data_IF_684726705136
#
_entry.id   IF_684726705136
#
_cell.length_a   1.000
_cell.length_b   1.000
_cell.length_c   1.000
_cell.angle_alpha   90.00
_cell.angle_beta   90.00
_cell.angle_gamma   90.00
#
_symmetry.space_group_name_H-M   'P 1'
#
loop_
_entity.id
_entity.type
_entity.pdbx_description
1 polymer ?
#
# COMPACT_ATOMS: atom_id res chain seq x y z
N UNK A 1 23.39 -2.96 -19.68
CA UNK A 1 22.96 -3.11 -17.93
C UNK A 1 21.40 -2.21 -18.33
N UNK A 2 20.62 -3.25 -18.20
CA UNK A 2 19.13 -1.62 -17.76
C UNK A 2 19.42 -0.88 -16.53
N UNK A 3 19.40 0.91 -16.99
CA UNK A 3 19.38 1.37 -15.88
C UNK A 3 18.36 1.56 -14.86
N UNK A 4 18.82 1.85 -13.69
CA UNK A 4 18.01 1.89 -12.64
C UNK A 4 16.29 2.56 -12.95
N UNK A 5 16.66 3.59 -13.77
CA UNK A 5 15.93 4.00 -14.39
C UNK A 5 14.69 3.50 -15.20
N UNK A 6 15.23 2.56 -15.76
CA UNK A 6 14.14 1.96 -16.53
C UNK A 6 13.23 0.95 -15.53
N UNK A 7 14.00 0.43 -14.61
CA UNK A 7 13.29 -0.43 -13.30
C UNK A 7 12.24 0.25 -12.66
N UNK A 8 12.41 1.73 -12.78
CA UNK A 8 11.55 2.64 -11.88
C UNK A 8 10.49 3.29 -13.00
N UNK A 9 10.45 3.48 -14.29
CA UNK A 9 9.70 3.40 -15.48
C UNK A 9 8.63 2.45 -15.87
N UNK A 10 9.48 0.97 -15.29
CA UNK A 10 8.79 -0.05 -15.61
C UNK A 10 7.33 -0.24 -14.86
N UNK A 11 7.78 0.41 -13.11
CA UNK A 11 7.11 0.39 -12.33
C UNK A 11 5.36 1.11 -12.27
N UNK A 12 5.66 1.98 -13.18
CA UNK A 12 4.93 3.08 -12.92
C UNK A 12 3.75 2.61 -14.06
N UNK A 13 3.73 1.42 -15.37
CA UNK A 13 3.05 1.14 -16.01
C UNK A 13 1.91 0.44 -15.45
N UNK A 14 1.92 -0.50 -14.11
CA UNK A 14 1.11 -0.83 -13.45
C UNK A 14 -0.16 -0.33 -12.30
N UNK A 15 -0.04 1.07 -12.28
CA UNK A 15 -0.63 1.70 -11.43
C UNK A 15 -2.71 1.59 -11.40
N UNK A 16 -3.08 0.50 -10.59
CA UNK A 16 -4.15 0.86 -10.41
C UNK A 16 -4.91 1.83 -9.57
N UNK A 17 -5.96 2.21 -9.79
CA UNK A 17 -6.83 3.06 -9.10
C UNK A 17 -8.12 2.95 -9.15
N UNK A 18 -8.79 2.84 -7.87
CA UNK A 18 -9.55 2.59 -6.94
C UNK A 18 -10.57 3.48 -6.60
N UNK A 19 -11.72 4.04 -6.38
CA UNK A 19 -12.34 4.83 -5.98
C UNK A 19 -13.67 4.25 -4.86
N UNK A 20 -13.70 5.08 -3.66
CA UNK A 20 -14.63 4.43 -2.60
C UNK A 20 -14.59 3.33 -1.82
N UNK A 21 -13.73 2.89 -2.06
CA UNK A 21 -13.57 1.75 -1.39
C UNK A 21 -13.11 1.62 -0.18
N UNK A 22 -13.72 0.53 0.43
CA UNK A 22 -13.92 0.69 1.81
C UNK A 22 -12.94 -0.16 2.77
N UNK A 23 -12.49 0.47 3.70
CA UNK A 23 -11.41 -0.53 4.78
C UNK A 23 -12.28 -0.71 5.86
N UNK A 24 -11.30 -2.22 5.72
CA UNK A 24 -11.71 -2.82 7.00
C UNK A 24 -11.10 -3.01 8.05
N UNK A 25 -10.18 -2.92 7.70
CA UNK A 25 -9.05 -2.69 8.91
C UNK A 25 -7.60 -1.61 8.62
N UNK A 26 -7.24 -1.32 9.87
CA UNK A 26 -5.84 -0.39 9.51
C UNK A 26 -4.90 -0.66 11.08
N UNK A 27 -3.81 -1.18 10.77
CA UNK A 27 -2.71 -0.90 11.51
C UNK A 27 -1.48 -0.31 11.35
N UNK A 28 -0.39 0.62 12.21
CA UNK A 28 -0.02 1.58 12.38
C UNK A 28 1.14 0.52 13.13
N UNK A 29 2.38 0.31 12.54
CA UNK A 29 4.22 -0.21 13.19
C UNK A 29 5.06 0.75 12.84
N UNK A 30 5.82 1.08 14.47
CA UNK A 30 6.87 2.06 13.88
C UNK A 30 8.00 1.13 13.40
N UNK A 31 8.64 1.85 12.69
CA UNK A 31 9.94 0.67 11.73
C UNK A 31 10.94 1.67 11.26
N UNK A 32 11.38 2.26 12.27
CA UNK A 32 12.39 3.08 12.71
C UNK A 32 11.99 4.67 12.59
N UNK A 33 11.92 5.57 11.69
CA UNK A 33 11.55 6.76 11.18
C UNK A 33 10.37 7.22 10.48
N UNK A 34 10.11 5.54 9.92
CA UNK A 34 8.66 5.38 9.12
C UNK A 34 7.70 4.42 10.34
N UNK A 35 6.40 5.01 10.14
CA UNK A 35 5.20 4.27 10.45
C UNK A 35 4.65 3.80 8.93
N UNK A 36 4.72 2.33 9.19
CA UNK A 36 3.83 1.19 7.78
C UNK A 36 2.78 1.39 8.70
N UNK A 37 1.79 2.12 7.57
CA UNK A 37 0.61 1.16 7.57
C UNK A 37 0.30 0.59 6.57
N UNK A 38 -0.61 -0.72 7.26
CA UNK A 38 -1.46 -1.66 6.32
C UNK A 38 -2.90 -1.51 6.71
N UNK A 39 -3.27 -1.02 5.98
CA UNK A 39 -5.06 -1.29 5.42
C UNK A 39 -5.56 -2.67 4.21
N UNK A 40 -6.41 -3.39 4.80
CA UNK A 40 -7.29 -4.01 4.25
C UNK A 40 -8.62 -3.43 3.71
N UNK A 41 -8.90 -3.98 2.34
CA UNK A 41 -9.52 -3.51 1.79
C UNK A 41 -11.04 -4.62 1.78
N UNK A 42 -12.08 -4.22 1.77
CA UNK A 42 -13.39 -5.44 1.38
C UNK A 42 -13.45 -5.65 0.48
N UNK A 43 -13.40 -6.94 0.21
CA UNK A 43 -13.82 -8.49 -0.81
C UNK A 43 -12.38 -8.11 -1.35
N UNK A 44 -10.90 -7.96 -0.85
CA UNK A 44 -9.90 -8.34 -0.87
C UNK A 44 -8.82 -8.57 0.33
N UNK A 45 -7.95 -9.74 -0.36
CA UNK A 45 -7.51 -10.51 0.86
C UNK A 45 -5.93 -9.98 0.18
N UNK A 46 -5.27 -8.97 -0.20
CA UNK A 46 -4.16 -8.46 -0.41
C UNK A 46 -4.10 -7.74 0.72
N UNK A 47 -2.98 -7.45 1.70
CA UNK A 47 -2.63 -6.23 2.40
C UNK A 47 -2.37 -4.76 1.82
N UNK A 48 -2.87 -3.68 2.07
CA UNK A 48 -2.25 -3.02 1.28
C UNK A 48 -1.31 -1.30 2.08
N UNK A 49 -0.05 -1.48 1.80
CA UNK A 49 0.71 -1.04 2.18
C UNK A 49 1.09 0.58 2.22
N UNK A 50 1.48 1.43 2.84
CA UNK A 50 2.48 2.49 2.75
C UNK A 50 3.04 3.61 4.17
N UNK A 51 4.04 4.01 3.75
CA UNK A 51 4.64 4.63 4.86
C UNK A 51 4.08 5.75 5.28
N UNK A 52 4.21 6.43 6.42
CA UNK A 52 4.19 8.16 6.14
C UNK A 52 5.57 8.25 8.02
N UNK A 53 5.61 9.58 7.70
CA UNK A 53 6.51 9.85 9.02
C UNK A 53 5.92 10.39 10.27
N UNK A 54 4.69 10.29 10.18
CA UNK A 54 3.63 10.71 11.29
C UNK A 54 2.68 9.35 11.29
N UNK A 55 2.11 9.19 12.52
CA UNK A 55 0.65 8.20 12.69
C UNK A 55 -0.69 9.11 11.75
N UNK A 56 -1.06 8.41 11.50
CA UNK A 56 -2.30 8.97 11.17
C UNK A 56 -3.73 8.44 11.60
N UNK A 57 -4.72 9.28 11.29
CA UNK A 57 -5.93 8.98 11.74
C UNK A 57 -6.43 7.67 11.26
N UNK A 58 -7.07 6.59 12.21
CA UNK A 58 -7.89 5.74 11.77
C UNK A 58 -8.44 5.35 10.38
N UNK A 59 -8.15 5.03 9.38
CA UNK A 59 -9.21 4.57 8.14
C UNK A 59 -9.92 3.48 7.97
N UNK A 60 -10.38 2.64 9.21
CA UNK A 60 -11.22 1.61 9.73
C UNK A 60 -12.45 2.08 9.37
N UNK A 61 -13.54 1.63 8.37
CA UNK A 61 -14.69 1.72 8.11
C UNK A 61 -14.76 3.20 7.05
N UNK A 62 -13.55 3.67 7.05
CA UNK A 62 -13.44 4.93 6.09
C UNK A 62 -14.05 4.29 4.06
N UNK A 63 -14.26 5.04 3.37
CA UNK A 63 -13.97 5.02 2.17
C UNK A 63 -12.80 5.63 1.82
N UNK A 64 -11.47 5.15 0.97
CA UNK A 64 -10.84 6.15 0.33
C UNK A 64 -10.88 5.70 -1.18
N UNK A 65 -9.80 6.74 -1.75
CA UNK A 65 -9.04 6.27 -3.08
C UNK A 65 -7.93 5.95 -3.64
N UNK A 66 -7.91 5.40 -3.91
CA UNK A 66 -6.37 4.40 -3.67
C UNK A 66 -5.20 4.24 -4.91
N UNK A 67 -4.19 4.75 -5.36
CA UNK A 67 -3.65 4.74 -6.28
C UNK A 67 -2.47 3.64 -5.48
N UNK A 68 -2.03 2.02 -6.26
CA UNK A 68 -1.78 1.24 -6.13
C UNK A 68 -0.68 0.48 -7.14
N UNK A 69 0.23 -0.44 -6.59
CA UNK A 69 0.20 -1.81 -7.45
C UNK A 69 0.67 -3.25 -6.84
N UNK A 70 1.29 -4.24 -7.80
CA UNK A 70 1.09 -5.28 -6.86
C UNK A 70 2.44 -5.35 -6.32
N UNK A 71 3.19 -6.04 -5.63
CA UNK A 71 4.42 -6.44 -4.98
C UNK A 71 4.56 -7.53 -4.52
N UNK A 72 5.55 -7.73 -4.69
CA UNK A 72 5.94 -9.33 -3.90
C UNK A 72 6.58 -8.62 -2.45
N UNK A 73 6.49 -9.23 -0.97
CA UNK A 73 7.40 -8.73 -0.03
C UNK A 73 7.70 -10.42 0.54
N UNK A 74 9.07 -10.30 0.81
CA UNK A 74 9.45 -11.63 1.14
C UNK A 74 9.70 -11.48 2.94
N UNK A 75 8.73 -12.32 3.77
CA UNK A 75 8.89 -12.49 4.98
C UNK A 75 8.84 -13.88 5.40
N UNK A 76 10.40 -14.01 6.23
CA UNK A 76 10.60 -15.16 6.93
C UNK A 76 10.97 -15.97 5.61
N UNK A 77 11.16 -15.69 4.23
CA UNK A 77 11.40 -16.77 3.30
C UNK A 77 10.63 -17.07 2.29
N UNK A 78 9.26 -16.46 2.87
CA UNK A 78 8.00 -16.39 1.76
C UNK A 78 7.48 -15.79 1.34
N UNK A 79 7.16 -15.59 -0.28
CA UNK A 79 6.92 -14.60 -1.00
C UNK A 79 5.39 -14.38 -0.61
N UNK A 80 5.46 -12.92 -0.20
CA UNK A 80 3.65 -12.62 -0.12
C UNK A 80 3.15 -11.47 -1.09
N UNK A 81 2.07 -11.59 -1.39
CA UNK A 81 1.61 -10.68 -2.20
C UNK A 81 0.64 -9.49 -1.30
N UNK A 82 1.48 -8.14 -1.95
CA UNK A 82 1.00 -6.97 -1.01
C UNK A 82 0.78 -5.88 -2.38
N UNK A 83 -0.04 -5.18 -1.89
CA UNK A 83 -0.44 -3.91 -2.51
C UNK A 83 0.44 -2.75 -1.85
N UNK A 84 1.39 -1.90 -2.72
CA UNK A 84 2.08 -0.73 -2.44
C UNK A 84 1.24 0.36 -3.11
N UNK A 85 0.87 1.35 -1.86
CA UNK A 85 -0.17 2.48 -2.10
C UNK A 85 1.10 3.21 -2.58
N UNK A 86 0.69 4.13 -3.85
CA UNK A 86 1.71 5.52 -3.64
C UNK A 86 1.40 6.64 -3.33
N UNK A 87 -0.60 6.44 -3.39
CA UNK A 87 -1.46 7.32 -2.55
C UNK A 87 -2.92 7.11 -2.33
N UNK A 88 -2.79 7.82 -0.68
CA UNK A 88 -4.90 7.61 -0.42
C UNK A 88 -5.13 8.69 -0.18
N UNK A 89 -6.12 8.84 -0.41
CA UNK A 89 -7.24 10.21 0.00
C UNK A 89 -8.71 9.60 0.44
N UNK A 90 -8.59 10.12 2.13
CA UNK A 90 -10.06 9.68 2.43
C UNK A 90 -11.26 10.48 1.74
N UNK A 91 -11.90 9.74 1.21
CA UNK A 91 -13.18 10.77 0.48
C UNK A 91 -14.08 11.13 1.50
#
# INVERSE_FOLDING_TARGET
>A
MKSDVDKMLNKHQQLTHSVEVKVTSHTQRDTGDWIQHTIMIENCNAPFKFNRTKAYQSLKGAKVNLTYYPALEKIAGFDIEIMKVVRIKRS
#
